data_IF_010617114446
#
_entry.id   IF_010617114446
#
_cell.length_a   1.000
_cell.length_b   1.000
_cell.length_c   1.000
_cell.angle_alpha   90.00
_cell.angle_beta   90.00
_cell.angle_gamma   90.00
#
_symmetry.space_group_name_H-M   'P 1'
#
loop_
_entity.id
_entity.type
_entity.pdbx_description
1 polymer ?
#
# COMPACT_ATOMS: atom_id res chain seq x y z
N UNK A 1 30.96 16.54 -4.14
CA UNK A 1 29.94 16.59 -3.06
C UNK A 1 29.31 15.06 -3.19
N UNK A 2 29.10 14.47 -4.42
CA UNK A 2 28.83 13.49 -5.26
C UNK A 2 28.99 12.14 -4.61
N UNK A 3 29.76 11.34 -4.25
CA UNK A 3 30.83 10.40 -3.77
C UNK A 3 30.51 9.99 -2.03
N UNK A 4 29.94 11.12 -1.30
CA UNK A 4 29.12 10.90 0.19
C UNK A 4 28.02 10.61 0.39
N UNK A 5 27.31 10.88 -0.65
CA UNK A 5 25.77 10.59 -0.98
C UNK A 5 25.97 9.60 -1.53
N UNK A 6 26.42 8.91 -2.59
CA UNK A 6 26.31 7.87 -3.33
C UNK A 6 26.51 6.69 -2.28
N UNK A 7 27.47 6.74 -1.38
CA UNK A 7 27.76 5.54 -0.43
C UNK A 7 26.96 5.29 0.41
N UNK A 8 26.02 6.58 0.96
CA UNK A 8 24.98 6.38 1.99
C UNK A 8 23.78 6.01 1.13
N UNK A 9 23.88 5.71 0.15
CA UNK A 9 22.40 5.00 -0.62
C UNK A 9 22.69 3.86 -0.73
N UNK A 10 24.47 3.50 -1.01
CA UNK A 10 24.58 1.67 -0.87
C UNK A 10 24.62 1.34 -0.19
N UNK A 11 24.74 2.10 1.18
CA UNK A 11 24.64 1.46 2.80
C UNK A 11 23.19 1.20 3.09
N UNK A 12 22.50 1.66 2.58
CA UNK A 12 20.84 2.42 2.66
C UNK A 12 20.50 0.93 1.91
N UNK A 13 20.48 0.45 0.61
CA UNK A 13 20.66 -0.12 0.19
C UNK A 13 20.88 -1.85 0.23
N UNK A 14 22.08 -2.14 0.86
CA UNK A 14 22.59 -3.21 1.81
C UNK A 14 21.94 -3.92 3.04
N UNK A 15 21.21 -2.42 3.73
CA UNK A 15 20.34 -2.98 4.97
C UNK A 15 19.10 -3.23 4.31
N UNK A 16 18.39 -2.75 2.85
CA UNK A 16 17.29 -3.19 2.70
C UNK A 16 17.21 -4.28 1.95
N UNK A 17 18.50 -4.73 1.61
CA UNK A 17 18.85 -6.15 0.88
C UNK A 17 18.59 -7.06 1.51
N UNK A 18 19.36 -7.13 3.06
CA UNK A 18 19.43 -7.41 4.35
C UNK A 18 18.24 -7.53 5.13
N UNK A 19 17.13 -6.77 4.88
CA UNK A 19 15.72 -6.81 5.84
C UNK A 19 15.01 -7.95 4.51
N UNK A 20 15.03 -7.63 3.57
CA UNK A 20 14.33 -8.17 2.32
C UNK A 20 14.57 -9.73 2.28
N UNK A 21 16.05 -10.14 2.77
CA UNK A 21 16.48 -11.55 2.90
C UNK A 21 16.12 -12.05 4.83
N UNK A 22 16.10 -11.63 5.37
CA UNK A 22 15.07 -11.94 6.59
C UNK A 22 13.99 -11.75 6.68
N UNK A 23 13.17 -11.25 5.85
CA UNK A 23 11.54 -10.98 5.52
C UNK A 23 10.96 -10.34 6.29
N UNK A 24 11.80 -9.29 6.88
CA UNK A 24 11.78 -7.83 7.06
C UNK A 24 11.08 -6.97 6.50
N UNK A 25 9.50 -7.69 5.57
CA UNK A 25 9.41 -6.83 4.41
C UNK A 25 9.26 -5.37 4.78
N UNK A 26 8.32 -5.15 5.47
CA UNK A 26 8.15 -3.30 6.20
C UNK A 26 9.71 -2.82 6.14
N UNK A 27 10.40 -2.85 6.52
CA UNK A 27 11.48 -2.32 6.86
C UNK A 27 12.09 -2.30 5.59
N UNK A 28 12.43 -3.44 4.83
CA UNK A 28 12.56 -3.01 3.23
C UNK A 28 12.31 -2.09 2.63
N UNK A 29 10.58 -2.34 2.60
CA UNK A 29 10.00 -0.82 1.86
C UNK A 29 10.48 0.34 2.31
N UNK A 30 10.63 0.56 3.55
CA UNK A 30 11.04 2.10 4.50
C UNK A 30 12.73 2.39 3.79
N UNK A 31 13.23 1.08 4.09
CA UNK A 31 14.98 1.65 3.46
C UNK A 31 14.73 1.81 1.66
N UNK A 32 14.17 1.08 1.10
CA UNK A 32 14.09 1.01 -0.36
C UNK A 32 13.36 2.51 -0.80
N UNK A 33 12.38 2.89 -0.16
CA UNK A 33 11.35 4.52 -0.73
C UNK A 33 12.56 5.46 0.16
N UNK A 34 13.41 5.41 0.44
CA UNK A 34 14.34 6.51 1.44
C UNK A 34 15.41 6.53 0.63
N UNK A 35 16.09 5.27 0.23
CA UNK A 35 17.26 5.42 -0.99
C UNK A 35 16.48 5.72 -2.55
N UNK A 36 15.03 5.15 -2.97
CA UNK A 36 14.32 5.89 -3.79
C UNK A 36 14.51 7.98 -4.06
N UNK A 37 14.30 7.94 -2.89
CA UNK A 37 14.05 9.53 -2.58
C UNK A 37 15.14 10.19 -2.48
N UNK A 38 16.45 9.86 -2.08
CA UNK A 38 17.85 10.04 -1.75
C UNK A 38 18.67 9.99 -3.13
N UNK A 39 18.20 9.14 -4.14
CA UNK A 39 18.67 8.69 -5.58
C UNK A 39 18.15 9.80 -6.69
N UNK A 40 16.89 10.40 -6.27
CA UNK A 40 16.24 10.72 -7.30
C UNK A 40 16.16 12.51 -6.81
N UNK A 41 16.69 12.99 -5.75
CA UNK A 41 16.86 14.16 -5.20
C UNK A 41 18.74 14.42 -5.76
N UNK A 42 19.36 13.22 -6.34
CA UNK A 42 20.75 13.38 -6.97
C UNK A 42 20.76 12.84 -8.50
N UNK A 43 19.60 12.79 -8.98
CA UNK A 43 19.13 12.55 -10.15
C UNK A 43 20.07 11.45 -10.87
N UNK A 44 19.98 10.47 -9.30
CA UNK A 44 20.63 8.93 -10.05
C UNK A 44 20.01 8.12 -10.54
N UNK A 45 19.66 8.16 -11.86
CA UNK A 45 18.36 7.23 -12.12
C UNK A 45 18.89 5.66 -12.63
N UNK A 46 20.43 5.68 -12.55
CA UNK A 46 21.12 4.15 -12.60
C UNK A 46 20.53 3.55 -11.11
N UNK A 47 20.96 4.22 -10.13
CA UNK A 47 20.34 4.13 -8.45
C UNK A 47 18.57 3.51 -8.62
N UNK A 48 18.09 4.76 -8.58
CA UNK A 48 16.83 4.57 -8.86
C UNK A 48 16.55 2.86 -9.66
N UNK A 49 16.83 3.17 -10.78
CA UNK A 49 16.50 1.71 -11.79
C UNK A 49 16.55 0.07 -11.06
N UNK A 50 17.86 0.13 -9.86
CA UNK A 50 17.98 -0.87 -8.93
C UNK A 50 17.22 -0.79 -7.67
N UNK A 51 17.23 0.11 -7.54
CA UNK A 51 15.83 0.11 -5.89
C UNK A 51 14.53 -0.42 -6.39
N UNK A 52 14.32 -0.41 -7.21
CA UNK A 52 12.63 -0.27 -8.00
C UNK A 52 13.09 -2.14 -7.30
N UNK A 53 13.42 -2.37 -8.00
CA UNK A 53 12.78 -4.49 -7.26
C UNK A 53 13.00 -4.64 -6.11
N UNK A 54 13.62 -4.42 -5.28
CA UNK A 54 13.66 -5.04 -3.96
C UNK A 54 12.33 -3.45 -3.49
N UNK A 55 11.94 -2.63 -4.21
CA UNK A 55 11.02 -1.80 -3.51
C UNK A 55 9.76 -2.17 -4.13
N UNK A 56 9.23 -3.27 -5.43
CA UNK A 56 8.44 -3.90 -5.47
C UNK A 56 8.35 -5.21 -5.17
N UNK A 57 9.36 -5.86 -4.55
CA UNK A 57 9.08 -7.46 -4.32
C UNK A 57 9.09 -7.09 -2.61
N UNK A 58 9.49 -6.13 -1.65
CA UNK A 58 8.83 -6.00 -0.84
C UNK A 58 7.11 -5.95 -0.36
N UNK A 59 6.39 -4.84 -1.67
CA UNK A 59 5.50 -4.80 -1.77
C UNK A 59 4.38 -6.12 -1.93
N UNK A 60 5.40 -6.46 -2.89
CA UNK A 60 4.45 -7.89 -3.22
C UNK A 60 4.11 -8.55 -2.59
N UNK A 61 5.27 -9.48 -1.34
CA UNK A 61 5.24 -10.39 -0.11
C UNK A 61 4.42 -9.66 0.66
N UNK A 62 4.32 -8.48 1.36
CA UNK A 62 3.48 -7.63 2.33
C UNK A 62 2.02 -7.91 1.45
N UNK A 63 1.67 -7.76 0.44
CA UNK A 63 0.29 -7.75 -0.17
C UNK A 63 0.05 -9.35 -0.51
N UNK A 64 1.14 -9.77 -0.23
CA UNK A 64 0.79 -11.85 -0.04
C UNK A 64 0.37 -11.91 0.70
N UNK A 65 0.96 -11.54 1.64
CA UNK A 65 0.70 -12.07 2.93
C UNK A 65 -0.29 -11.69 3.73
N UNK A 66 -1.19 -10.44 3.36
CA UNK A 66 -2.74 -10.37 3.40
C UNK A 66 -3.51 -11.12 2.53
N UNK A 67 -3.19 -10.99 1.61
CA UNK A 67 -4.06 -12.04 0.49
C UNK A 67 -4.15 -13.78 1.12
N UNK A 68 -3.11 -14.00 1.68
CA UNK A 68 -3.17 -15.44 2.28
C UNK A 68 -3.76 -15.89 3.31
N UNK A 69 -4.34 -14.88 4.02
CA UNK A 69 -5.35 -15.10 5.07
C UNK A 69 -6.44 -15.69 4.32
N UNK A 70 -7.26 -15.22 2.89
CA UNK A 70 -8.62 -15.51 2.50
C UNK A 70 -9.51 -14.86 2.86
N UNK A 71 -9.74 -14.41 4.30
CA UNK A 71 -11.01 -13.63 4.47
C UNK A 71 -10.91 -12.21 4.17
N UNK A 72 -12.08 -11.22 4.00
CA UNK A 72 -12.70 -10.09 3.63
C UNK A 72 -13.10 -9.29 4.04
N UNK A 73 -12.63 -7.98 5.32
CA UNK A 73 -13.47 -7.58 6.30
C UNK A 73 -14.21 -6.39 5.93
N UNK A 74 -15.45 -6.27 5.65
CA UNK A 74 -16.08 -5.13 5.19
C UNK A 74 -16.33 -4.16 6.40
N UNK A 75 -15.86 -2.89 5.99
CA UNK A 75 -15.83 -1.34 6.61
C UNK A 75 -17.03 -0.78 6.13
N UNK A 76 -17.80 -0.62 6.79
CA UNK A 76 -19.13 0.17 6.85
C UNK A 76 -19.31 1.77 7.35
N UNK A 77 -20.37 2.13 7.09
CA UNK A 77 -21.02 3.56 7.46
C UNK A 77 -21.44 3.29 9.21
N UNK A 78 -21.20 2.40 9.18
CA UNK A 78 -21.96 1.87 11.21
C UNK A 78 -20.20 1.29 11.66
N UNK A 79 -19.07 1.83 11.30
CA UNK A 79 -17.66 1.49 11.94
C UNK A 79 -17.10 2.99 11.81
N UNK A 80 -16.77 3.52 12.89
CA UNK A 80 -15.55 4.95 12.92
C UNK A 80 -14.37 4.04 12.53
N UNK A 81 -14.08 4.43 11.68
CA UNK A 81 -12.32 4.41 11.25
C UNK A 81 -11.92 5.62 11.83
N UNK A 82 -10.78 5.34 12.86
CA UNK A 82 -10.23 5.89 13.70
C UNK A 82 -8.42 5.56 12.87
N UNK A 83 -7.51 5.96 13.61
CA UNK A 83 -6.50 5.48 13.05
C UNK A 83 -5.69 4.66 14.86
N UNK A 84 -6.84 4.72 15.82
CA UNK A 84 -6.62 3.77 17.09
C UNK A 84 -7.59 2.50 16.92
N UNK A 85 -7.81 2.66 15.40
CA UNK A 85 -8.98 1.05 14.94
C UNK A 85 -8.26 0.04 15.53
N UNK A 86 -8.00 -1.59 15.87
CA UNK A 86 -7.62 -2.65 15.73
C UNK A 86 -7.53 -3.10 14.22
N UNK A 87 -6.57 -3.24 13.90
CA UNK A 87 -6.03 -3.59 12.36
C UNK A 87 -5.44 -4.83 12.36
N UNK A 88 -5.84 -6.08 12.11
CA UNK A 88 -5.67 -7.16 11.51
C UNK A 88 -4.69 -7.34 9.81
N UNK A 89 -4.02 -8.27 10.21
CA UNK A 89 -3.15 -8.73 8.93
C UNK A 89 -4.73 -9.41 8.02
N UNK A 90 -5.17 -8.87 6.71
CA UNK A 90 -6.04 -9.28 5.69
C UNK A 90 -6.44 -8.42 4.42
N UNK A 91 -7.33 -8.72 4.26
CA UNK A 91 -8.54 -7.95 2.74
C UNK A 91 -9.02 -7.23 3.19
N UNK A 92 -9.22 -5.71 3.41
CA UNK A 92 -10.09 -4.69 3.84
C UNK A 92 -11.00 -4.52 2.34
N UNK A 93 -12.38 -4.37 3.29
CA UNK A 93 -13.18 -3.41 1.42
C UNK A 93 -14.08 -2.38 2.27
N UNK A 94 -13.96 -1.27 1.78
CA UNK A 94 -14.56 -0.32 2.89
C UNK A 94 -15.65 0.64 1.72
N UNK A 95 -17.00 0.45 2.17
CA UNK A 95 -18.16 0.69 1.75
C UNK A 95 -19.08 1.41 2.27
N UNK A 96 -19.90 2.00 2.12
CA UNK A 96 -19.78 3.43 1.53
C UNK A 96 -18.99 5.01 2.05
N UNK A 97 -17.83 4.67 2.30
CA UNK A 97 -17.34 5.96 3.87
C UNK A 97 -16.39 6.56 2.40
N UNK A 98 -17.17 7.53 2.55
CA UNK A 98 -16.69 8.94 1.84
C UNK A 98 -15.22 9.41 1.49
N UNK A 99 -15.34 8.87 -0.16
CA UNK A 99 -13.91 9.40 -1.13
C UNK A 99 -12.56 8.01 -0.52
N UNK A 100 -11.72 7.47 -1.34
CA UNK A 100 -10.80 6.60 -0.52
C UNK A 100 -9.98 7.16 -0.06
N UNK A 101 -10.12 8.41 0.61
CA UNK A 101 -9.71 8.90 2.06
C UNK A 101 -9.72 7.47 3.10
N UNK A 102 -10.75 7.21 3.28
CA UNK A 102 -10.66 6.19 4.58
C UNK A 102 -9.84 4.64 4.08
N UNK A 103 -10.03 4.41 2.58
CA UNK A 103 -9.23 3.28 2.75
C UNK A 103 -7.42 3.72 3.05
N UNK A 104 -7.53 5.14 2.42
CA UNK A 104 -6.06 5.57 2.77
C UNK A 104 -5.31 5.62 4.32
N UNK A 105 -6.36 5.71 5.30
CA UNK A 105 -6.19 5.87 6.75
C UNK A 105 -6.05 4.53 7.35
N UNK A 106 -6.86 3.18 6.23
CA UNK A 106 -7.30 1.86 6.99
C UNK A 106 -5.37 1.36 6.76
N UNK A 107 -4.57 1.69 5.28
CA UNK A 107 -3.78 1.25 4.93
C UNK A 107 -2.40 1.99 5.56
N UNK A 108 -2.84 3.51 5.84
CA UNK A 108 -1.10 4.16 6.19
C UNK A 108 -1.52 3.85 7.91
N UNK A 109 -2.58 3.34 8.73
CA UNK A 109 -2.34 2.69 9.96
C UNK A 109 -1.68 1.63 10.34
N UNK A 110 -1.99 0.50 8.98
CA UNK A 110 -1.73 -0.69 8.93
C UNK A 110 -0.16 -0.85 8.82
N UNK A 111 -0.25 0.25 7.66
CA UNK A 111 1.72 0.26 7.64
C UNK A 111 2.57 0.81 8.32
N UNK A 112 1.83 1.49 9.68
CA UNK A 112 2.76 2.29 11.10
C UNK A 112 3.06 1.62 11.50
N UNK A 113 2.13 0.21 11.51
CA UNK A 113 1.94 -1.23 12.86
C UNK A 113 3.25 -2.00 12.73
N UNK A 114 3.49 -2.07 10.56
CA UNK A 114 4.16 -3.45 10.12
C UNK A 114 2.67 -4.44 10.15
N UNK A 115 1.39 -4.33 9.71
CA UNK A 115 0.47 -4.69 9.38
C UNK A 115 0.17 -5.28 8.18
N UNK A 116 0.45 -6.06 7.46
CA UNK A 116 0.12 -6.33 5.79
C UNK A 116 -1.60 -6.33 5.61
N UNK A 117 -2.08 -5.50 5.11
CA UNK A 117 -3.01 -5.51 4.26
C UNK A 117 -2.78 -4.97 3.18
N UNK A 118 -4.44 -5.48 2.23
CA UNK A 118 -5.27 -5.32 0.97
C UNK A 118 -5.96 -4.06 1.63
N UNK A 119 -5.97 -3.26 0.82
CA UNK A 119 -7.45 -2.44 0.91
C UNK A 119 -7.77 -1.52 0.07
N UNK A 120 -9.27 -1.89 -0.53
CA UNK A 120 -9.93 -1.28 -1.59
C UNK A 120 -11.32 -0.63 -1.24
N UNK A 121 -11.37 0.51 -1.41
CA UNK A 121 -12.48 1.65 -1.81
C UNK A 121 -13.72 1.30 -2.53
N UNK A 122 -14.55 0.90 -2.13
CA UNK A 122 -15.81 0.80 -3.12
C UNK A 122 -16.49 2.25 -2.92
N UNK A 123 -16.61 2.65 -3.91
CA UNK A 123 -17.62 4.02 -4.29
C UNK A 123 -19.36 3.64 -4.86
N UNK A 124 -20.33 4.47 -4.20
CA UNK A 124 -21.57 3.88 -4.57
C UNK A 124 -21.52 3.60 -6.20
N UNK A 125 -22.73 2.81 -6.59
CA UNK A 125 -22.87 2.58 -8.16
C UNK A 125 -23.60 4.00 -8.77
N UNK A 126 -22.40 4.17 -9.88
CA UNK A 126 -22.87 5.54 -11.05
C UNK A 126 -24.21 5.29 -11.39
N UNK A 127 -24.57 6.24 -12.10
CA UNK A 127 -25.98 5.99 -13.29
C UNK A 127 -25.76 5.68 -14.21
N UNK A 128 -24.73 4.44 -14.19
CA UNK A 128 -24.15 4.08 -15.79
C UNK A 128 -24.06 2.58 -15.07
N UNK A 129 -24.63 2.54 -13.75
CA UNK A 129 -24.49 1.12 -13.18
C UNK A 129 -23.32 0.18 -13.01
N UNK A 130 -21.98 0.78 -13.28
CA UNK A 130 -21.07 0.77 -12.91
C UNK A 130 -20.26 1.22 -11.36
N UNK A 131 -19.55 0.17 -10.79
CA UNK A 131 -19.02 0.50 -9.30
C UNK A 131 -17.56 0.75 -9.26
N UNK A 132 -17.31 2.39 -8.99
CA UNK A 132 -16.19 2.63 -8.58
C UNK A 132 -15.22 1.82 -8.04
N UNK A 133 -13.95 1.72 -8.03
CA UNK A 133 -13.23 0.95 -7.28
C UNK A 133 -12.42 2.25 -7.13
N UNK A 134 -11.57 2.76 -6.15
CA UNK A 134 -10.81 3.88 -5.56
C UNK A 134 -9.63 3.26 -4.75
N UNK A 135 -8.46 3.97 -5.08
CA UNK A 135 -7.04 3.71 -4.09
C UNK A 135 -6.49 4.86 -3.99
N UNK A 136 -6.59 6.10 -3.40
CA UNK A 136 -5.72 7.08 -2.83
C UNK A 136 -4.57 6.82 -2.34
N UNK A 137 -3.51 6.99 -2.89
CA UNK A 137 -1.73 7.37 -2.48
C UNK A 137 -1.39 8.89 -2.60
N UNK A 138 -0.30 8.58 -2.17
CA UNK A 138 0.09 10.51 -1.66
C UNK A 138 0.75 11.30 -2.94
N UNK A 139 -1.06 12.00 -3.19
CA UNK A 139 -0.70 13.05 -4.24
C UNK A 139 -1.75 12.44 -5.62
N UNK A 140 -1.45 11.25 -5.38
CA UNK A 140 -2.97 10.49 -6.41
C UNK A 140 -4.14 9.80 -6.17
N UNK A 141 -5.01 9.88 -6.92
CA UNK A 141 -6.07 8.97 -6.96
C UNK A 141 -5.85 7.62 -7.99
N UNK A 142 -6.13 6.87 -7.81
CA UNK A 142 -6.24 5.84 -9.21
C UNK A 142 -8.02 5.64 -9.00
N UNK A 143 -8.83 5.37 -9.94
CA UNK A 143 -9.76 4.94 -9.97
C UNK A 143 -10.43 4.26 -11.15
N UNK A 144 -11.01 3.32 -11.00
CA UNK A 144 -11.38 2.17 -12.22
C UNK A 144 -12.68 1.86 -11.56
N UNK A 145 -13.84 1.72 -12.71
CA UNK A 145 -15.04 1.03 -12.79
C UNK A 145 -14.78 -0.58 -13.03
N UNK A 146 -16.23 -1.49 -12.34
CA UNK A 146 -16.30 -2.78 -12.22
C UNK A 146 -17.51 -3.04 -12.28
N UNK A 147 -18.07 -3.80 -13.50
CA UNK A 147 -19.79 -4.31 -13.58
C UNK A 147 -20.05 -4.28 -11.51
N UNK A 148 -21.21 -4.21 -11.09
CA UNK A 148 -21.29 -4.98 -9.96
C UNK A 148 -21.82 -6.65 -10.10
N UNK A 149 -21.24 -7.22 -9.20
CA UNK A 149 -21.69 -8.58 -8.61
C UNK A 149 -23.15 -8.79 -9.09
N UNK A 150 -23.27 -10.56 -9.97
CA UNK A 150 -24.65 -11.14 -10.00
C UNK A 150 -25.28 -11.23 -8.84
N UNK A 151 -25.02 -11.14 -7.56
CA UNK A 151 -25.81 -11.05 -6.58
C UNK A 151 -25.32 -10.20 -5.59
N UNK A 152 -25.95 -8.64 -5.39
CA UNK A 152 -25.96 -8.15 -4.60
C UNK A 152 -26.31 -7.71 -3.08
N UNK A 153 -26.79 -9.39 -2.55
CA UNK A 153 -27.31 -9.57 -1.53
C UNK A 153 -26.47 -10.37 -0.50
N UNK A 154 -25.29 -10.13 -0.72
CA UNK A 154 -24.07 -11.10 -0.66
C UNK A 154 -22.87 -10.37 0.20
N UNK A 155 -23.02 -9.10 -0.05
CA UNK A 155 -21.82 -8.07 0.53
C UNK A 155 -22.21 -7.43 2.21
#
# INVERSE_FOLDING_TARGET
>A
MTATTENKIDDVMERASQALATQAYFESERLSRKAMSMAQSANDYERMARIALPLQEARRHRLQQALDVGEVTILDDTQVITEEMDIAKGCYLVVPMLVGADGRRVRLAALSRDVPVAVVTREPTTRLGMIPIVAVGGGMTVRTQVEPPDDEDHI
#
